data_IF_271738993127
#
_entry.id   IF_271738993127
#
_cell.length_a   1.000
_cell.length_b   1.000
_cell.length_c   1.000
_cell.angle_alpha   90.00
_cell.angle_beta   90.00
_cell.angle_gamma   90.00
#
_symmetry.space_group_name_H-M   'P 1'
#
loop_
_entity.id
_entity.type
_entity.pdbx_description
1 polymer ?
#
# COMPACT_ATOMS: atom_id res chain seq x y z
N UNK A 1 -12.21 -12.90 23.02
CA UNK A 1 -10.69 -13.06 21.89
C UNK A 1 -9.62 -13.22 22.20
N UNK A 2 -8.73 -14.62 22.32
CA UNK A 2 -7.54 -15.10 23.17
C UNK A 2 -6.42 -13.68 22.68
N UNK A 3 -5.86 -13.08 23.26
CA UNK A 3 -4.50 -12.67 23.11
C UNK A 3 -3.19 -13.16 22.30
N UNK A 4 -2.88 -12.49 21.29
CA UNK A 4 -1.63 -13.14 20.44
C UNK A 4 -0.54 -12.75 21.70
N UNK A 5 -0.26 -13.91 22.09
CA UNK A 5 1.39 -13.82 22.56
C UNK A 5 2.58 -12.91 22.09
N UNK A 6 2.63 -11.82 22.64
CA UNK A 6 3.95 -10.78 22.40
C UNK A 6 5.25 -11.40 22.09
N UNK A 7 5.63 -12.52 22.63
CA UNK A 7 6.87 -13.09 22.42
C UNK A 7 6.98 -13.62 21.47
N UNK A 8 5.84 -13.93 20.52
CA UNK A 8 5.72 -14.46 19.36
C UNK A 8 5.71 -13.27 18.48
N UNK A 9 5.10 -12.38 18.67
CA UNK A 9 5.02 -10.85 17.95
C UNK A 9 6.01 -10.09 18.05
N UNK A 10 7.02 -9.92 18.64
CA UNK A 10 8.14 -9.51 18.87
C UNK A 10 9.63 -10.34 18.88
N UNK A 11 9.51 -11.69 18.21
CA UNK A 11 9.94 -12.38 18.45
C UNK A 11 11.31 -11.99 16.66
N UNK A 12 12.43 -12.40 16.96
CA UNK A 12 13.00 -12.44 15.65
C UNK A 12 12.80 -11.98 14.56
N UNK A 13 13.16 -11.23 13.57
CA UNK A 13 12.66 -11.66 11.90
C UNK A 13 13.80 -12.00 11.45
N UNK A 14 13.82 -13.41 10.23
CA UNK A 14 14.70 -13.51 9.39
C UNK A 14 13.84 -12.98 7.88
N UNK A 15 15.36 -12.37 7.32
CA UNK A 15 14.92 -11.35 6.11
C UNK A 15 15.68 -12.62 5.24
N UNK A 16 15.18 -12.92 4.00
CA UNK A 16 15.91 -13.11 2.82
C UNK A 16 15.53 -12.13 1.97
N UNK A 17 16.93 -12.27 1.59
CA UNK A 17 16.93 -10.86 0.04
C UNK A 17 16.42 -11.87 -1.35
N UNK A 18 15.49 -10.73 -1.83
CA UNK A 18 14.71 -11.01 -3.48
C UNK A 18 15.29 -10.07 -3.83
N UNK A 19 16.33 -9.13 -4.12
CA UNK A 19 16.71 -7.77 -4.80
C UNK A 19 17.05 -8.04 -6.54
N UNK A 20 17.49 -9.04 -6.27
CA UNK A 20 17.88 -9.57 -7.52
C UNK A 20 17.52 -8.99 -9.11
N UNK A 21 17.82 -8.49 -9.97
CA UNK A 21 17.54 -7.31 -10.49
C UNK A 21 17.19 -5.58 -10.37
N UNK A 22 16.83 -5.39 -9.39
CA UNK A 22 16.54 -4.42 -8.93
C UNK A 22 18.28 -3.55 -8.76
N UNK A 23 17.73 -1.76 -9.13
CA UNK A 23 18.97 -1.25 -8.86
C UNK A 23 18.82 0.03 -7.92
N UNK A 24 17.50 0.78 -8.06
CA UNK A 24 16.61 1.50 -7.71
C UNK A 24 15.52 1.02 -6.18
N UNK A 25 15.69 0.02 -5.74
CA UNK A 25 15.00 -0.49 -4.41
C UNK A 25 15.45 -1.76 -4.09
N UNK A 26 15.46 -2.36 -2.62
CA UNK A 26 15.68 -3.27 -2.13
C UNK A 26 14.45 -4.55 -1.87
N UNK A 27 14.46 -5.57 -2.22
CA UNK A 27 13.23 -6.41 -1.91
C UNK A 27 13.51 -7.36 -1.25
N UNK A 28 13.07 -7.58 0.38
CA UNK A 28 13.48 -8.76 1.13
C UNK A 28 11.83 -9.97 1.52
N UNK A 29 11.84 -11.05 1.52
CA UNK A 29 10.64 -11.86 2.46
C UNK A 29 11.18 -12.45 3.85
N UNK A 30 10.27 -12.08 4.44
CA UNK A 30 10.44 -12.56 6.10
C UNK A 30 9.87 -14.33 5.59
N UNK A 31 10.44 -15.36 6.81
CA UNK A 31 9.72 -16.49 6.66
C UNK A 31 9.01 -16.72 7.12
N UNK A 32 8.11 -16.01 7.88
CA UNK A 32 6.71 -15.90 8.67
C UNK A 32 5.98 -15.08 7.60
N UNK A 33 6.22 -14.35 6.51
CA UNK A 33 5.15 -14.14 5.35
C UNK A 33 4.83 -12.68 5.15
N UNK A 34 6.19 -12.10 5.68
CA UNK A 34 6.41 -10.41 5.00
C UNK A 34 7.02 -10.32 3.83
N UNK A 35 6.40 -9.46 3.07
CA UNK A 35 7.19 -9.09 1.75
C UNK A 35 7.99 -7.31 2.69
N UNK A 36 8.95 -6.85 2.36
CA UNK A 36 9.58 -5.79 2.32
C UNK A 36 10.31 -5.00 1.14
N UNK A 37 8.96 -3.87 0.55
CA UNK A 37 10.04 -3.12 -1.02
C UNK A 37 10.50 -1.80 -0.26
N UNK A 38 11.78 -1.73 -0.26
CA UNK A 38 12.47 -0.24 0.19
C UNK A 38 13.15 0.54 -0.80
N UNK A 39 12.77 1.30 -0.86
CA UNK A 39 13.32 3.04 -1.65
C UNK A 39 14.68 2.84 -1.60
N UNK A 40 15.99 2.75 -2.59
CA UNK A 40 16.97 2.36 -1.69
C UNK A 40 17.86 3.59 -2.78
N UNK A 41 17.07 4.96 -2.65
CA UNK A 41 18.04 6.10 -3.26
C UNK A 41 18.10 7.25 -2.08
N UNK A 42 18.98 7.16 -0.94
CA UNK A 42 18.98 7.88 -0.13
C UNK A 42 19.90 9.63 -0.61
N UNK A 43 20.48 9.14 -0.79
CA UNK A 43 21.27 10.38 -1.75
C UNK A 43 20.47 11.49 -2.32
N UNK A 44 19.15 11.47 -2.70
CA UNK A 44 18.14 12.17 -3.10
C UNK A 44 16.71 11.99 -2.37
N UNK A 45 17.24 11.69 -1.04
CA UNK A 45 16.00 11.79 0.08
C UNK A 45 14.98 10.28 -0.43
N UNK A 46 15.28 9.35 -1.11
CA UNK A 46 14.52 8.49 -1.51
C UNK A 46 13.77 8.48 -2.60
N UNK A 47 13.75 9.82 -3.58
CA UNK A 47 12.87 10.25 -4.76
C UNK A 47 12.97 9.56 -5.61
N UNK A 48 11.39 8.59 -6.02
CA UNK A 48 11.64 8.21 -7.44
C UNK A 48 11.67 8.73 -8.75
N UNK A 49 12.39 7.96 -9.37
CA UNK A 49 12.31 8.22 -11.17
C UNK A 49 11.89 7.17 -11.83
N UNK A 50 11.18 7.15 -12.94
CA UNK A 50 9.98 6.02 -13.11
C UNK A 50 10.87 4.94 -13.25
N UNK A 51 12.34 4.58 -13.14
CA UNK A 51 13.15 3.33 -13.19
C UNK A 51 12.17 2.70 -11.69
N UNK A 52 12.43 3.29 -10.19
CA UNK A 52 11.95 3.37 -9.22
C UNK A 52 10.71 2.59 -9.26
N UNK A 53 9.46 3.97 -9.63
CA UNK A 53 8.55 3.55 -9.69
C UNK A 53 7.84 1.89 -10.75
N UNK A 54 8.50 1.74 -11.55
CA UNK A 54 8.85 0.30 -12.66
C UNK A 54 9.00 -1.06 -11.56
N UNK A 55 10.17 -0.85 -10.86
CA UNK A 55 11.20 -1.76 -9.71
C UNK A 55 9.73 -2.17 -8.63
N UNK A 56 9.26 -1.10 -7.83
CA UNK A 56 8.18 -1.17 -6.99
C UNK A 56 7.11 -2.04 -7.30
N UNK A 57 6.62 -1.75 -8.86
CA UNK A 57 5.48 -2.33 -9.47
C UNK A 57 5.79 -3.59 -9.82
N UNK A 58 7.21 -4.26 -10.01
CA UNK A 58 7.50 -5.88 -10.06
C UNK A 58 7.28 -5.68 -8.73
N UNK A 59 8.16 -5.64 -8.06
CA UNK A 59 8.30 -5.77 -6.63
C UNK A 59 6.82 -6.29 -6.03
N UNK A 60 5.69 -5.61 -5.87
CA UNK A 60 4.64 -5.59 -5.17
C UNK A 60 3.59 -6.69 -6.33
N UNK A 61 4.24 -7.09 -7.69
CA UNK A 61 3.26 -7.72 -8.15
C UNK A 61 3.60 -9.12 -7.73
N UNK A 62 5.40 -9.44 -7.31
CA UNK A 62 5.48 -10.49 -6.99
C UNK A 62 5.36 -10.25 -5.18
N UNK A 63 4.86 -9.93 -4.33
CA UNK A 63 4.50 -9.76 -3.19
C UNK A 63 2.89 -10.49 -3.74
N UNK A 64 2.29 -9.85 -4.60
CA UNK A 64 0.78 -10.38 -4.67
C UNK A 64 0.48 -11.60 -5.26
N UNK A 65 1.19 -12.62 -5.99
CA UNK A 65 1.25 -13.58 -6.76
C UNK A 65 2.00 -14.87 -5.57
N UNK A 66 2.88 -14.42 -4.63
CA UNK A 66 3.47 -15.60 -4.25
C UNK A 66 2.55 -15.89 -3.08
N UNK A 67 2.18 -16.65 -2.86
CA UNK A 67 1.01 -17.35 -1.40
C UNK A 67 1.50 -17.38 0.04
N UNK A 68 2.67 -17.35 -0.11
CA UNK A 68 3.49 -17.07 1.37
C UNK A 68 3.74 -16.02 1.69
N UNK A 69 3.38 -14.95 1.37
CA UNK A 69 3.30 -13.73 1.46
C UNK A 69 1.69 -13.11 2.21
N UNK A 70 1.63 -12.61 3.33
CA UNK A 70 0.35 -12.32 3.47
C UNK A 70 0.27 -10.60 3.93
N UNK A 71 1.53 -9.84 4.26
CA UNK A 71 1.54 -8.44 4.46
C UNK A 71 2.46 -7.91 3.74
N UNK A 72 2.84 -6.54 3.21
CA UNK A 72 3.75 -6.09 2.09
C UNK A 72 4.01 -4.63 2.97
N UNK A 73 5.58 -4.68 3.49
CA UNK A 73 5.83 -3.10 4.07
C UNK A 73 6.35 -2.51 3.23
N UNK A 74 6.28 -1.00 2.89
CA UNK A 74 7.18 -0.11 1.70
C UNK A 74 7.78 0.83 2.89
N UNK A 75 8.73 1.07 2.28
CA UNK A 75 9.55 2.03 3.68
C UNK A 75 10.78 2.31 2.53
N UNK A 76 11.86 3.23 2.96
CA UNK A 76 13.11 3.91 2.59
C UNK A 76 14.20 3.45 2.72
N UNK A 77 15.31 3.65 2.02
CA UNK A 77 16.55 3.02 2.93
C UNK A 77 16.89 4.08 3.86
N UNK A 78 17.65 3.72 5.04
CA UNK A 78 18.53 4.50 6.00
C UNK A 78 17.38 5.49 6.64
N UNK A 79 17.59 6.22 7.92
CA UNK A 79 16.60 7.04 8.74
C UNK A 79 16.16 8.27 7.99
N UNK A 80 16.46 8.98 7.31
CA UNK A 80 16.06 10.34 6.69
C UNK A 80 15.47 10.46 6.09
N UNK A 81 14.62 9.56 5.15
CA UNK A 81 13.60 10.01 4.67
C UNK A 81 12.41 8.46 3.82
N UNK A 82 11.84 7.90 4.05
CA UNK A 82 10.28 7.19 3.31
C UNK A 82 10.72 8.13 2.37
N UNK A 83 10.24 8.91 1.39
CA UNK A 83 10.12 9.30 0.01
C UNK A 83 9.77 10.64 0.04
N UNK A 84 10.62 11.17 -1.07
CA UNK A 84 10.63 12.74 -1.18
C UNK A 84 9.60 13.68 -2.49
N UNK A 85 8.96 12.04 -2.88
CA UNK A 85 8.11 12.17 -4.40
C UNK A 85 9.16 12.15 -5.73
N UNK A 86 8.63 12.22 -6.58
CA UNK A 86 8.69 12.23 -8.05
C UNK A 86 10.07 12.91 -7.97
N UNK A 87 11.30 12.62 -8.14
CA UNK A 87 12.61 13.22 -8.63
C UNK A 87 13.05 14.46 -10.00
N UNK A 88 12.42 15.66 -9.16
CA UNK A 88 12.59 16.88 -10.02
C UNK A 88 14.16 16.76 -10.79
N UNK A 89 14.18 15.95 -10.46
CA UNK A 89 15.80 16.46 -11.54
C UNK A 89 16.02 15.92 -13.08
N UNK A 90 14.78 14.73 -12.90
CA UNK A 90 14.36 14.00 -14.68
C UNK A 90 12.92 14.46 -14.83
N UNK A 91 12.39 15.63 -14.31
CA UNK A 91 10.94 16.04 -14.55
C UNK A 91 11.18 16.92 -15.97
N UNK A 92 10.23 16.35 -16.80
CA UNK A 92 10.40 16.98 -17.94
C UNK A 92 9.16 17.79 -18.56
N UNK A 93 9.37 18.77 -19.13
CA UNK A 93 8.65 20.06 -19.58
C UNK A 93 7.28 19.46 -20.46
N UNK A 94 7.09 18.59 -21.00
CA UNK A 94 6.14 17.96 -21.86
C UNK A 94 5.39 16.18 -20.76
N UNK A 95 5.61 17.37 -19.58
CA UNK A 95 4.28 16.30 -18.49
C UNK A 95 4.29 14.89 -18.20
N UNK A 96 5.69 14.91 -17.66
CA UNK A 96 5.57 13.69 -17.35
C UNK A 96 7.14 13.67 -16.50
N UNK A 97 7.96 12.86 -16.22
CA UNK A 97 9.39 12.50 -15.47
C UNK A 97 9.73 11.34 -16.49
N UNK A 98 11.46 11.89 -17.37
CA UNK A 98 12.10 11.07 -18.28
C UNK A 98 12.68 9.81 -17.73
N UNK A 99 12.64 8.84 -18.66
CA UNK A 99 13.43 7.80 -18.21
C UNK A 99 14.58 8.27 -19.07
N UNK A 100 15.70 7.30 -18.77
CA UNK A 100 16.78 7.47 -19.78
C UNK A 100 16.86 7.13 -21.64
N UNK A 101 15.68 6.96 -22.12
CA UNK A 101 15.37 7.02 -23.38
C UNK A 101 14.36 8.11 -23.82
N UNK A 102 14.23 9.24 -22.61
CA UNK A 102 13.53 10.37 -23.06
C UNK A 102 11.76 10.55 -23.00
N UNK A 103 11.50 8.92 -22.76
CA UNK A 103 9.85 8.78 -22.54
C UNK A 103 9.06 9.76 -21.37
N UNK A 104 8.35 10.32 -21.14
CA UNK A 104 7.44 10.79 -20.11
C UNK A 104 6.80 9.98 -19.08
N UNK A 105 6.64 9.87 -17.74
CA UNK A 105 5.80 9.01 -17.04
C UNK A 105 5.09 9.46 -15.69
N UNK A 106 3.97 9.63 -15.95
CA UNK A 106 3.52 9.59 -14.56
C UNK A 106 3.14 8.03 -13.91
N UNK A 107 4.02 7.34 -14.25
CA UNK A 107 3.86 5.91 -13.62
C UNK A 107 3.21 5.62 -12.50
N UNK A 108 4.04 6.63 -11.34
CA UNK A 108 3.37 6.37 -9.66
C UNK A 108 2.28 6.54 -9.51
N UNK A 109 1.57 6.95 -10.46
CA UNK A 109 -0.59 6.52 -10.31
C UNK A 109 -0.50 5.16 -10.79
N UNK A 110 0.13 4.34 -11.55
CA UNK A 110 -0.20 3.00 -11.54
C UNK A 110 0.16 2.31 -10.75
N UNK A 111 1.07 2.54 -9.82
CA UNK A 111 1.65 2.23 -8.35
C UNK A 111 0.99 2.65 -7.15
N UNK A 112 0.27 4.15 -7.35
CA UNK A 112 -1.12 3.74 -6.57
C UNK A 112 -1.97 2.83 -7.05
N UNK A 113 -2.76 2.96 -7.96
CA UNK A 113 -3.83 1.74 -7.61
C UNK A 113 -2.91 -0.09 -7.50
N UNK A 114 -2.11 0.30 -7.71
CA UNK A 114 -1.55 -1.59 -7.89
C UNK A 114 -2.11 -1.68 -5.79
N UNK A 115 -1.10 -0.46 -5.35
CA UNK A 115 -1.04 -0.46 -3.45
C UNK A 115 -2.74 -0.55 -3.71
N UNK A 116 -3.63 -0.20 -4.22
CA UNK A 116 -5.21 0.51 -3.60
C UNK A 116 -5.45 -1.11 -4.24
N UNK A 117 -5.38 -1.94 -5.42
CA UNK A 117 -5.94 -2.87 -5.47
C UNK A 117 -5.50 -3.79 -5.26
N UNK A 118 -4.02 -4.00 -4.44
CA UNK A 118 -3.78 -5.25 -4.13
C UNK A 118 -4.55 -6.11 -2.41
N UNK A 119 -5.19 -7.06 -2.75
CA UNK A 119 -5.63 -8.56 -1.81
C UNK A 119 -5.28 -8.19 -0.47
N UNK A 120 -4.13 -7.70 -0.33
CA UNK A 120 -3.29 -8.23 1.32
C UNK A 120 -3.06 -6.69 1.42
N UNK A 121 -2.73 -6.33 3.12
CA UNK A 121 -2.54 -5.29 3.28
C UNK A 121 -1.31 -4.60 2.94
N UNK A 122 -1.21 -3.44 2.86
CA UNK A 122 0.50 -2.44 2.56
C UNK A 122 0.64 -2.00 3.80
N UNK A 123 1.64 -1.75 4.38
CA UNK A 123 1.97 -0.57 5.47
C UNK A 123 2.91 0.05 4.94
N UNK A 124 2.79 1.52 5.18
CA UNK A 124 4.19 2.09 5.84
C UNK A 124 4.78 2.71 6.46
N UNK A 125 6.01 1.93 6.29
CA UNK A 125 7.16 2.34 7.78
C UNK A 125 7.61 3.61 7.49
N UNK A 126 7.28 4.55 7.77
CA UNK A 126 7.94 5.74 7.90
C UNK A 126 9.10 6.18 8.47
N UNK A 127 10.38 6.14 7.87
CA UNK A 127 11.39 7.08 9.08
C UNK A 127 11.87 8.34 8.19
N UNK A 128 11.93 9.63 8.97
CA UNK A 128 12.44 10.76 8.37
C UNK A 128 11.04 11.42 6.99
N UNK A 129 11.63 11.88 6.09
CA UNK A 129 10.69 12.71 5.51
C UNK A 129 9.90 11.87 4.30
N UNK A 130 8.16 12.48 4.46
CA UNK A 130 7.23 11.51 3.57
C UNK A 130 6.85 12.73 3.09
N UNK A 131 7.20 12.67 1.69
CA UNK A 131 7.11 14.49 1.25
C UNK A 131 6.57 14.17 -0.12
N UNK A 132 5.91 15.30 -0.44
CA UNK A 132 4.91 15.53 -1.70
C UNK A 132 4.48 13.76 -2.63
N UNK A 133 4.96 13.62 -3.46
CA UNK A 133 4.12 12.12 -4.33
C UNK A 133 4.93 11.24 -2.98
N UNK A 134 6.20 10.70 -2.03
CA UNK A 134 5.98 10.41 -1.50
C UNK A 134 5.00 10.60 -0.08
N UNK A 135 4.98 11.62 0.04
CA UNK A 135 3.61 11.79 0.99
C UNK A 135 2.17 11.09 0.46
N UNK A 136 1.77 11.33 -0.49
CA UNK A 136 0.80 10.47 -1.05
C UNK A 136 1.08 8.78 -0.61
N UNK A 137 1.98 8.62 -1.20
CA UNK A 137 2.54 7.03 -1.05
C UNK A 137 2.27 6.52 0.34
N UNK A 138 2.78 6.98 1.49
CA UNK A 138 2.48 6.81 2.47
C UNK A 138 0.72 6.56 2.47
N UNK A 139 0.04 7.58 2.47
CA UNK A 139 -1.50 7.60 2.40
C UNK A 139 -2.55 6.49 1.79
N UNK A 140 -1.42 5.82 0.52
CA UNK A 140 -1.84 4.58 -0.33
C UNK A 140 -1.88 3.39 0.58
N UNK A 141 -0.94 3.10 1.49
CA UNK A 141 -0.29 2.13 2.20
C UNK A 141 -2.20 2.18 3.25
N UNK A 142 -2.59 1.11 3.48
CA UNK A 142 -3.54 0.48 4.24
C UNK A 142 -2.98 1.12 5.49
N UNK A 143 -2.04 1.05 6.32
CA UNK A 143 -1.84 1.80 7.40
C UNK A 143 -0.47 2.18 7.47
N UNK A 144 0.00 3.48 8.28
CA UNK A 144 0.99 4.06 8.51
C UNK A 144 1.91 3.81 9.93
N UNK A 145 3.23 3.30 10.57
CA UNK A 145 3.54 3.43 11.23
C UNK A 145 4.53 4.33 11.35
N UNK A 146 4.91 5.13 12.10
CA UNK A 146 5.99 6.43 12.15
C UNK A 146 7.12 6.61 12.94
N UNK A 147 8.13 6.62 12.82
CA UNK A 147 8.80 7.03 13.52
C UNK A 147 8.98 8.28 14.46
N UNK A 148 9.21 8.44 15.67
CA UNK A 148 9.46 9.62 15.65
C UNK A 148 9.97 10.63 15.30
N UNK A 149 10.72 10.37 14.40
CA UNK A 149 11.69 11.30 13.61
C UNK A 149 11.02 12.02 12.33
N UNK A 150 10.25 11.08 12.27
CA UNK A 150 9.06 11.19 10.70
C UNK A 150 8.29 12.33 10.59
N UNK A 151 8.42 13.17 9.13
CA UNK A 151 7.97 14.52 8.91
C UNK A 151 7.21 14.60 7.61
N UNK A 152 6.28 14.83 7.61
CA UNK A 152 5.41 14.72 6.68
C UNK A 152 4.50 15.69 6.02
N UNK A 153 4.26 16.10 4.48
CA UNK A 153 3.49 17.27 4.28
C UNK A 153 3.68 17.34 2.68
N UNK A 154 2.78 18.15 1.94
CA UNK A 154 3.01 18.56 0.43
C UNK A 154 3.56 19.65 0.37
N UNK A 155 4.33 19.53 -1.02
CA UNK A 155 5.20 20.34 -1.43
C UNK A 155 4.67 20.98 -2.95
N UNK A 156 3.21 20.32 -3.43
CA UNK A 156 2.85 20.94 -4.65
C UNK A 156 3.01 22.50 -5.01
N UNK A 157 1.89 23.01 -4.70
CA UNK A 157 1.83 24.53 -5.05
C UNK A 157 3.18 24.99 -5.06
N UNK A 158 4.19 24.91 -3.91
CA UNK A 158 5.09 25.34 -3.56
C UNK A 158 6.35 25.03 -4.92
N UNK A 159 6.27 23.89 -5.99
CA UNK A 159 6.91 23.60 -6.82
C UNK A 159 6.25 22.73 -7.92
N UNK A 160 5.18 23.76 -8.51
CA UNK A 160 3.99 24.01 -9.47
C UNK A 160 3.37 22.29 -10.13
N UNK A 161 3.34 21.85 -9.11
CA UNK A 161 2.86 20.57 -9.02
C UNK A 161 1.48 20.53 -8.02
N UNK A 162 0.51 19.12 -8.40
CA UNK A 162 -0.41 19.03 -7.21
C UNK A 162 -1.12 17.50 -7.58
N UNK A 163 -1.45 16.35 -6.80
CA UNK A 163 -2.19 15.38 -6.88
C UNK A 163 -3.46 15.77 -6.35
N UNK A 164 -4.08 15.42 -7.33
CA UNK A 164 -5.70 15.88 -7.55
C UNK A 164 -6.84 14.49 -6.95
N UNK A 165 -5.79 13.54 -7.40
CA UNK A 165 -6.56 12.26 -7.71
C UNK A 165 -6.50 11.87 -5.60
N UNK A 166 -6.07 10.60 -5.28
CA UNK A 166 -6.07 10.08 -3.91
C UNK A 166 -5.31 10.75 -3.33
N UNK A 167 -4.46 11.99 -3.51
CA UNK A 167 -3.69 12.99 -3.07
C UNK A 167 -4.48 13.58 -2.39
N UNK A 168 -5.52 14.34 -2.63
CA UNK A 168 -6.70 15.04 -2.18
C UNK A 168 -7.70 14.66 -1.72
N UNK A 169 -8.38 13.67 -2.40
CA UNK A 169 -9.88 13.07 -2.35
C UNK A 169 -9.84 12.38 -1.03
N UNK A 170 -8.91 11.49 -1.20
CA UNK A 170 -8.51 9.98 -0.22
C UNK A 170 -7.97 10.76 1.22
N UNK A 171 -7.19 11.81 1.25
CA UNK A 171 -6.33 12.57 2.37
C UNK A 171 -7.71 12.91 3.49
N UNK A 172 -8.36 13.59 2.23
CA UNK A 172 -9.42 14.38 3.14
C UNK A 172 -10.68 13.50 3.86
N UNK A 173 -10.44 12.12 3.26
CA UNK A 173 -10.83 10.66 3.95
C UNK A 173 -10.30 10.51 5.50
N UNK A 174 -9.19 10.58 5.44
CA UNK A 174 -7.96 10.10 6.57
C UNK A 174 -8.35 11.74 7.60
N UNK A 175 -7.94 12.75 7.29
CA UNK A 175 -7.95 13.54 8.47
C UNK A 175 -8.64 15.04 8.20
N UNK A 176 -9.98 14.68 7.59
CA UNK A 176 -10.90 15.34 7.20
C UNK A 176 -10.55 16.78 6.20
N UNK A 177 -11.67 17.04 5.85
CA UNK A 177 -11.45 18.76 5.10
C UNK A 177 -10.82 19.53 5.19
N UNK A 178 -11.02 20.33 6.55
CA UNK A 178 -9.94 21.58 7.16
C UNK A 178 -8.58 20.87 6.87
N UNK A 179 -8.51 19.74 7.56
CA UNK A 179 -6.47 19.60 7.73
C UNK A 179 -5.98 19.11 6.34
N UNK A 180 -6.92 18.62 4.95
CA UNK A 180 -6.54 18.36 4.17
C UNK A 180 -6.21 19.73 3.20
N UNK A 181 -7.07 20.45 2.95
CA UNK A 181 -6.79 21.70 2.34
C UNK A 181 -5.75 22.74 3.06
N UNK A 182 -5.32 22.44 4.72
CA UNK A 182 -4.72 23.20 4.97
C UNK A 182 -2.92 22.46 4.76
N UNK A 183 -3.63 21.68 4.60
CA UNK A 183 -1.58 20.76 4.16
C UNK A 183 -1.69 21.00 2.37
N UNK A 184 -2.62 20.89 1.52
CA UNK A 184 -2.28 21.45 0.46
C UNK A 184 -1.80 22.59 0.27
N UNK A 185 -2.67 23.67 0.42
CA UNK A 185 -2.84 25.15 0.72
C UNK A 185 -1.59 26.05 0.86
N UNK A 186 -1.29 25.08 2.29
CA UNK A 186 0.06 25.89 2.89
C UNK A 186 1.23 25.27 2.69
N UNK A 187 1.42 23.99 2.15
CA UNK A 187 2.42 23.43 2.18
C UNK A 187 3.23 23.06 3.37
N UNK A 188 3.30 23.33 4.77
CA UNK A 188 3.86 23.20 5.71
C UNK A 188 4.15 21.71 6.01
N UNK A 189 5.26 21.50 6.75
CA UNK A 189 6.05 19.81 7.25
C UNK A 189 5.49 19.97 8.83
N UNK A 190 5.00 18.65 8.86
CA UNK A 190 4.27 18.25 10.24
C UNK A 190 5.42 17.10 10.57
N UNK A 191 5.43 17.53 12.34
CA UNK A 191 5.70 15.93 12.79
C UNK A 191 5.10 14.94 12.85
N UNK A 192 5.71 13.95 13.42
CA UNK A 192 5.44 12.75 13.77
C UNK A 192 4.38 13.12 14.83
N UNK A 193 4.07 13.58 16.18
CA UNK A 193 2.84 13.76 16.96
C UNK A 193 2.05 14.61 16.03
N UNK A 194 2.01 16.00 15.32
CA UNK A 194 1.20 16.42 14.49
C UNK A 194 0.57 15.27 13.37
N UNK A 195 1.40 14.71 13.22
CA UNK A 195 0.40 13.39 12.23
C UNK A 195 -0.27 12.53 13.03
N UNK A 196 -0.03 12.13 14.02
CA UNK A 196 -1.01 11.40 14.95
C UNK A 196 -1.90 12.17 15.61
N UNK A 197 -1.90 12.90 15.96
CA UNK A 197 -3.09 14.34 16.29
C UNK A 197 -3.93 14.61 15.45
N UNK A 198 -3.74 14.41 14.12
CA UNK A 198 -4.64 14.57 12.85
C UNK A 198 -5.48 13.31 12.27
N UNK A 199 -4.57 12.25 13.02
CA UNK A 199 -4.78 10.68 12.56
C UNK A 199 -4.33 10.82 10.92
N UNK A 200 -3.16 11.40 10.71
CA UNK A 200 -2.54 11.01 9.11
C UNK A 200 -2.02 9.81 9.64
N UNK A 201 -1.37 9.42 10.83
CA UNK A 201 -1.17 7.85 11.31
C UNK A 201 -1.22 6.94 11.92
N UNK A 202 -1.33 5.99 11.96
CA UNK A 202 -1.80 5.06 12.80
C UNK A 202 -0.99 5.21 14.46
N UNK A 203 -0.03 5.15 14.06
CA UNK A 203 1.04 5.21 15.69
C UNK A 203 2.10 5.52 15.44
N UNK A 204 2.95 6.07 16.37
CA UNK A 204 4.54 6.55 16.51
C UNK A 204 4.90 6.09 17.87
N UNK A 205 6.36 5.59 17.45
CA UNK A 205 7.45 4.78 18.07
C UNK A 205 8.67 5.45 18.05
N UNK A 206 9.32 5.16 18.92
CA UNK A 206 10.81 5.21 18.49
C UNK A 206 11.49 5.07 17.43
N UNK A 207 12.48 5.45 17.12
CA UNK A 207 12.82 5.63 15.54
C UNK A 207 13.84 3.48 15.60
N UNK A 208 14.51 3.61 16.56
CA UNK A 208 14.99 2.88 16.95
C UNK A 208 14.20 0.90 16.70
N UNK A 209 12.72 1.21 17.26
CA UNK A 209 11.84 0.16 17.57
C UNK A 209 11.04 0.46 16.23
N UNK A 210 10.95 0.74 15.03
CA UNK A 210 10.24 1.07 14.00
C UNK A 210 9.97 -0.03 13.31
N UNK A 211 11.11 -1.10 12.87
CA UNK A 211 10.65 -2.28 12.53
C UNK A 211 10.39 -3.10 13.08
N UNK A 212 11.48 -3.26 14.00
CA UNK A 212 10.51 -3.96 15.79
C UNK A 212 8.28 -3.82 15.17
N UNK A 213 7.87 -2.67 15.76
CA UNK A 213 6.65 -2.15 15.84
C UNK A 213 5.80 -2.33 15.04
N UNK A 214 6.52 -2.39 13.74
CA UNK A 214 6.08 -2.65 12.01
C UNK A 214 6.11 -4.40 12.17
N UNK A 215 6.54 -4.77 12.35
CA UNK A 215 6.66 -6.38 12.31
C UNK A 215 5.34 -6.92 13.63
N UNK A 216 5.56 -6.25 13.98
CA UNK A 216 4.44 -7.04 15.46
C UNK A 216 3.17 -6.55 14.70
N UNK A 217 2.94 -5.25 14.15
CA UNK A 217 1.48 -5.50 13.01
C UNK A 217 1.19 -5.97 11.99
N UNK A 218 2.21 -6.51 11.53
CA UNK A 218 1.94 -7.64 10.14
C UNK A 218 1.56 -8.69 10.76
N UNK A 219 2.85 -9.58 11.92
CA UNK A 219 2.28 -10.71 12.14
C UNK A 219 0.68 -10.71 13.28
N UNK A 220 0.51 -9.43 13.74
CA UNK A 220 -1.21 -9.13 14.35
C UNK A 220 -1.88 -9.98 13.18
N UNK A 221 -2.08 -9.10 11.99
CA UNK A 221 -2.52 -9.20 10.44
C UNK A 221 -2.57 -10.69 10.02
N UNK A 222 -1.23 -11.05 10.22
CA UNK A 222 -1.34 -12.95 9.60
C UNK A 222 -1.69 -13.67 10.25
N UNK A 223 -2.33 -13.66 11.68
CA UNK A 223 -3.29 -14.50 12.68
C UNK A 223 -5.03 -14.55 11.89
N UNK A 224 -5.06 -13.20 10.96
CA UNK A 224 -6.14 -12.97 11.01
C UNK A 224 -6.59 -13.90 9.23
N UNK A 225 -7.85 -14.24 9.28
CA UNK A 225 -8.44 -14.72 8.24
C UNK A 225 -7.69 -13.77 6.58
N UNK A 226 -7.01 -14.33 5.51
CA UNK A 226 -6.56 -13.67 4.25
C UNK A 226 -7.98 -13.44 3.77
N UNK A 227 -8.58 -14.69 3.86
CA UNK A 227 -9.70 -14.33 2.97
C UNK A 227 -11.12 -12.71 3.32
N UNK A 228 -10.90 -12.49 5.07
CA UNK A 228 -11.99 -11.46 5.22
C UNK A 228 -11.00 -10.08 5.26
N UNK A 229 -9.80 -10.04 5.28
CA UNK A 229 -9.17 -9.14 5.62
C UNK A 229 -9.08 -8.81 3.52
N UNK A 230 -8.78 -9.31 2.60
CA UNK A 230 -8.96 -8.89 1.52
C UNK A 230 -10.52 -8.10 1.20
N UNK A 231 -11.89 -9.08 1.27
CA UNK A 231 -13.14 -8.19 1.42
C UNK A 231 -13.00 -7.29 1.94
N UNK A 232 -12.77 -6.94 3.33
CA UNK A 232 -12.50 -5.63 4.47
C UNK A 232 -11.73 -4.73 3.40
N UNK A 233 -10.56 -4.90 2.84
CA UNK A 233 -10.02 -3.84 1.88
C UNK A 233 -10.63 -3.48 0.56
N UNK A 234 -11.28 -4.30 0.10
CA UNK A 234 -12.34 -4.17 -0.96
C UNK A 234 -13.62 -3.24 -0.61
N UNK A 235 -14.21 -3.41 0.24
CA UNK A 235 -15.22 -2.92 0.79
C UNK A 235 -14.65 -1.27 1.50
N UNK A 236 -13.41 -1.20 1.80
CA UNK A 236 -13.07 -0.36 2.72
C UNK A 236 -12.79 1.31 1.36
N UNK A 237 -12.18 0.31 0.03
CA UNK A 237 -12.36 0.60 -1.10
C UNK A 237 -13.13 1.40 -1.73
N UNK A 238 -14.50 0.69 -2.11
CA UNK A 238 -16.16 0.75 -2.50
C UNK A 238 -16.75 1.87 -1.65
N UNK A 239 -16.18 2.50 -0.63
CA UNK A 239 -16.83 3.90 0.02
C UNK A 239 -16.18 4.79 -1.10
N UNK A 240 -15.13 4.87 -1.64
CA UNK A 240 -14.63 5.92 -2.03
C UNK A 240 -14.28 5.71 -3.86
N UNK A 241 -14.17 4.66 -4.42
CA UNK A 241 -13.87 4.29 -5.57
C UNK A 241 -14.96 4.11 -6.43
N UNK A 242 -16.28 3.99 -6.16
CA UNK A 242 -17.53 4.17 -6.81
C UNK A 242 -17.21 2.66 -7.87
N UNK A 243 -17.70 2.79 -8.68
CA UNK A 243 -17.86 0.83 -9.33
C UNK A 243 -16.71 0.56 -9.39
N UNK A 244 -15.00 0.72 -9.23
CA UNK A 244 -13.91 0.12 -9.13
C UNK A 244 -13.85 -0.44 -7.90
N UNK A 245 -13.91 -0.13 -7.01
CA UNK A 245 -14.28 -0.23 -5.72
C UNK A 245 -15.44 -1.82 -5.76
N UNK A 246 -16.84 -1.27 -6.42
CA UNK A 246 -17.62 -2.43 -6.72
C UNK A 246 -17.05 -3.26 -7.30
N UNK A 247 -16.21 -3.50 -8.20
CA UNK A 247 -14.98 -4.54 -8.89
C UNK A 247 -14.82 -5.26 -8.44
N UNK A 248 -13.94 -4.70 -7.09
CA UNK A 248 -13.18 -5.81 -6.40
C UNK A 248 -14.09 -6.14 -5.71
N UNK A 249 -14.85 -5.70 -4.96
CA UNK A 249 -16.23 -6.09 -3.73
C UNK A 249 -16.69 -7.50 -4.36
N UNK A 250 -17.07 -7.33 -5.65
CA UNK A 250 -18.03 -8.40 -6.14
C UNK A 250 -16.74 -9.50 -7.14
N UNK A 251 -16.08 -9.00 -6.93
CA UNK A 251 -15.01 -9.90 -7.84
C UNK A 251 -14.74 -11.07 -6.68
N UNK A 252 -14.15 -10.85 -5.04
CA UNK A 252 -14.31 -11.28 -4.03
C UNK A 252 -15.61 -12.19 -4.21
N UNK A 253 -16.73 -11.60 -3.85
CA UNK A 253 -17.99 -12.19 -3.65
C UNK A 253 -17.89 -13.66 -5.15
N UNK A 254 -17.61 -13.15 -6.18
CA UNK A 254 -17.27 -13.89 -7.48
C UNK A 254 -16.61 -15.29 -6.58
N UNK A 255 -15.77 -15.10 -6.55
CA UNK A 255 -14.67 -16.07 -6.03
C UNK A 255 -14.88 -16.90 -5.15
N UNK A 256 -15.88 -16.19 -3.96
CA UNK A 256 -16.60 -16.83 -2.88
C UNK A 256 -17.57 -18.07 -3.45
N UNK A 257 -18.55 -17.21 -4.53
CA UNK A 257 -19.60 -18.49 -4.98
C UNK A 257 -18.84 -19.63 -5.67
N UNK A 258 -18.07 -18.92 -6.06
CA UNK A 258 -17.28 -20.45 -7.18
C UNK A 258 -16.33 -21.23 -5.63
N UNK A 259 -16.33 -21.42 -5.12
CA UNK A 259 -16.54 -22.54 -3.75
C UNK A 259 -17.50 -23.16 -3.49
N UNK A 260 -18.91 -22.65 -3.26
CA UNK A 260 -20.08 -23.13 -3.25
C UNK A 260 -20.23 -24.52 -4.34
N UNK A 261 -21.28 -25.28 -3.43
CA UNK A 261 -21.87 -26.31 -4.54
C UNK A 261 -22.86 -25.61 -5.22
N UNK A 262 -23.28 -24.82 -5.03
CA UNK A 262 -24.05 -24.22 -6.12
C UNK A 262 -23.38 -23.50 -7.35
N UNK A 263 -22.47 -22.94 -7.47
CA UNK A 263 -21.77 -22.77 -8.06
C UNK A 263 -20.88 -23.49 -9.13
N UNK A 264 -20.62 -24.33 -8.31
CA UNK A 264 -19.91 -25.53 -8.91
C UNK A 264 -21.09 -26.46 -10.18
N UNK A 265 -22.27 -26.67 -9.66
CA UNK A 265 -23.61 -27.19 -10.44
C UNK A 265 -24.15 -26.28 -11.48
N UNK A 266 -23.50 -25.07 -11.89
CA UNK A 266 -23.74 -24.16 -13.24
C UNK A 266 -22.30 -24.55 -13.95
N UNK A 267 -21.65 -24.82 -13.28
CA UNK A 267 -20.10 -24.92 -14.04
C UNK A 267 -20.29 -26.62 -15.10
N UNK A 268 -20.78 -27.89 -13.81
CA UNK A 268 -20.83 -28.82 -14.19
C UNK A 268 -21.71 -28.97 -15.11
N UNK A 269 -22.60 -28.71 -15.04
CA UNK A 269 -24.04 -28.69 -16.05
C UNK A 269 -23.86 -27.79 -17.65
N UNK A 270 -23.13 -27.31 -17.82
CA UNK A 270 -22.50 -26.55 -18.71
C UNK A 270 -21.42 -27.43 -19.65
N UNK A 271 -20.23 -28.13 -18.90
CA UNK A 271 -19.54 -28.80 -19.36
C UNK A 271 -19.96 -30.49 -19.42
N UNK A 272 -21.28 -30.46 -19.15
CA UNK A 272 -22.06 -31.98 -19.32
C UNK A 272 -22.79 -31.96 -19.98
N UNK A 273 -23.01 -30.20 -20.99
CA UNK A 273 -24.35 -30.25 -21.93
C UNK A 273 -25.74 -30.64 -21.44
N UNK A 274 -25.82 -30.65 -19.43
CA UNK A 274 -27.10 -30.97 -19.42
C UNK A 274 -28.02 -28.98 -19.09
N UNK A 275 -28.94 -29.58 -18.62
CA UNK A 275 -29.31 -28.14 -17.69
C UNK A 275 -28.96 -28.35 -16.59
N UNK A 276 -28.54 -27.35 -15.97
CA UNK A 276 -28.48 -27.30 -14.41
C UNK A 276 -29.69 -27.41 -13.03
N UNK A 277 -29.39 -28.06 -12.19
CA UNK A 277 -30.50 -28.53 -10.95
C UNK A 277 -30.20 -27.59 -9.84
N UNK A 278 -30.65 -26.63 -9.58
CA UNK A 278 -30.34 -25.76 -8.16
C UNK A 278 -31.42 -26.47 -7.22
N UNK A 279 -32.14 -27.23 -7.24
CA UNK A 279 -33.42 -27.16 -6.47
C UNK A 279 -33.01 -28.12 -4.90
N UNK A 280 -31.74 -28.71 -5.31
CA UNK A 280 -31.43 -28.80 -3.36
C UNK A 280 -30.44 -28.09 -3.15
N UNK A 281 -30.14 -26.60 -3.23
CA UNK A 281 -29.93 -25.69 -2.36
C UNK A 281 -31.07 -24.55 -2.18
N UNK A 282 -31.08 -24.38 -0.56
CA UNK A 282 -32.34 -23.75 -0.36
C UNK A 282 -31.97 -22.62 -0.20
N UNK A 283 -32.82 -21.90 -0.65
CA UNK A 283 -33.02 -20.13 -0.65
C UNK A 283 -33.20 -19.71 0.43
N UNK A 284 -31.96 -19.03 1.46
CA UNK A 284 -31.64 -18.42 2.51
C UNK A 284 -32.53 -17.12 2.70
N UNK A 285 -33.05 -16.61 3.89
CA UNK A 285 -34.06 -15.44 3.67
C UNK A 285 -33.15 -14.45 3.22
#
# INVERSE_FOLDING_TARGET
MISLDEAMLYAPVEWHDCSEGYTDIRYHKSTDGIAKITINRPQVRNAFRPLTVKEMIQALADARYDDNIGVIVLTGEGEKAFCAGGDQKVRGDYGGYQDDSGVHHLNVLDFQRQIRTCPKPVVAMVAGYSIGGGHVLHMMCDLTIAAENAIFGQTGPKVGSFDGGWGASYMARIVGQKKAREIWFLCRQYDAQQALDMGLVNTVVPLADLEKETVRWCREMLQNSPMALRCLKAALNADCDGQAGLQELAGNATMLFYMTEEGQEGRNAFNQKRQPDFSKFKRNP
#
